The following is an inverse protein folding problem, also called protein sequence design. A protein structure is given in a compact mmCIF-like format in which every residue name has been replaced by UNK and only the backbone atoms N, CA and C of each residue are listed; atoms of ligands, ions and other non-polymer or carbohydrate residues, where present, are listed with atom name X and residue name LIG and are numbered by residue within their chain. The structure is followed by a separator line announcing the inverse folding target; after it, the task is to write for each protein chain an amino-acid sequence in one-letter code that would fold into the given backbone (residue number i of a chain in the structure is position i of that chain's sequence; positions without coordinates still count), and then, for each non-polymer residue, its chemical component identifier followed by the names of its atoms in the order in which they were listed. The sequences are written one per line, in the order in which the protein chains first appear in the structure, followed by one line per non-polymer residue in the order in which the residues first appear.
data_IF_849769024829
#
_entry.id   IF_849769024829
#
_cell.length_a   1.000
_cell.length_b   1.000
_cell.length_c   1.000
_cell.angle_alpha   90.00
_cell.angle_beta   90.00
_cell.angle_gamma   90.00
#
_symmetry.space_group_name_H-M   'P 1'
#
loop_
_entity.id
_entity.type
_entity.pdbx_description
1 polymer ?
#
# COMPACT_ATOMS: atom_id res chain seq x y z
N UNK A 1 8.84 29.07 -10.85
CA UNK A 1 9.57 28.37 -10.27
C UNK A 1 9.67 27.93 -8.62
N UNK A 2 8.62 27.20 -8.40
CA UNK A 2 8.33 27.33 -6.55
C UNK A 2 9.25 25.97 -6.13
N UNK A 3 10.84 26.48 -5.61
CA UNK A 3 11.66 25.11 -4.96
C UNK A 3 11.05 24.44 -3.67
N UNK A 4 10.93 23.20 -3.83
CA UNK A 4 10.34 22.48 -2.61
C UNK A 4 11.59 21.87 -1.60
N UNK A 5 11.55 23.17 -0.53
CA UNK A 5 12.04 22.59 0.63
C UNK A 5 10.85 21.79 1.56
N UNK A 6 10.60 21.31 1.84
CA UNK A 6 9.89 20.02 2.74
C UNK A 6 9.92 20.20 3.87
N UNK A 7 10.72 21.62 4.28
CA UNK A 7 10.92 21.96 5.83
C UNK A 7 10.57 23.55 5.85
N UNK A 8 9.56 23.39 6.82
CA UNK A 8 8.85 24.75 7.11
C UNK A 8 9.50 25.18 8.56
N UNK A 9 9.90 26.01 9.15
CA UNK A 9 10.38 26.28 10.44
C UNK A 9 9.22 27.02 10.87
N UNK A 10 9.10 26.39 12.20
CA UNK A 10 7.74 27.40 13.04
C UNK A 10 8.57 27.73 14.42
N UNK A 11 8.82 28.88 14.24
CA UNK A 11 9.69 29.71 15.31
C UNK A 11 8.94 29.58 16.67
N UNK A 12 7.35 29.81 16.82
CA UNK A 12 6.97 29.18 18.07
C UNK A 12 7.15 27.95 18.34
N UNK A 13 7.66 27.27 18.02
CA UNK A 13 7.59 25.61 18.13
C UNK A 13 9.60 25.55 18.95
N UNK A 14 10.27 26.54 18.72
CA UNK A 14 11.73 26.50 19.49
C UNK A 14 10.76 26.76 21.10
N UNK A 15 10.12 27.83 20.96
CA UNK A 15 9.32 28.52 22.03
C UNK A 15 8.80 27.00 23.37
N UNK A 16 8.67 26.43 22.52
CA UNK A 16 6.96 25.24 23.04
C UNK A 16 8.17 24.25 23.50
N UNK A 17 9.22 24.20 22.36
CA UNK A 17 10.39 23.24 22.68
C UNK A 17 11.10 23.15 24.01
N UNK A 18 11.66 24.49 24.13
CA UNK A 18 12.69 24.94 25.41
C UNK A 18 11.28 24.57 26.97
N UNK A 19 9.94 25.37 26.60
CA UNK A 19 9.25 24.89 27.89
C UNK A 19 8.60 23.61 28.11
N UNK A 20 8.84 22.85 27.13
CA UNK A 20 8.33 21.23 27.54
C UNK A 20 9.78 20.23 27.45
N UNK A 21 11.22 21.22 27.63
CA UNK A 21 12.62 19.99 28.40
C UNK A 21 12.67 19.48 26.94
N UNK A 22 12.23 19.61 25.75
CA UNK A 22 12.33 18.72 24.05
C UNK A 22 13.84 18.78 24.20
N UNK A 23 14.45 17.95 23.70
CA UNK A 23 15.51 18.06 23.16
C UNK A 23 15.58 17.38 21.32
N UNK A 24 15.30 17.70 20.00
CA UNK A 24 14.79 16.89 18.84
C UNK A 24 16.18 16.87 18.04
N UNK A 25 16.45 15.99 18.73
CA UNK A 25 17.80 14.85 17.63
C UNK A 25 16.97 14.15 16.67
N UNK A 26 16.94 15.03 15.28
CA UNK A 26 16.74 14.32 14.02
C UNK A 26 17.04 13.23 14.04
N UNK A 27 16.39 12.01 14.36
CA UNK A 27 17.23 10.89 14.34
C UNK A 27 16.21 9.60 13.80
N UNK A 28 16.07 8.98 12.56
CA UNK A 28 15.24 8.40 12.13
C UNK A 28 15.84 8.24 10.74
N UNK A 29 16.04 6.66 10.53
CA UNK A 29 17.14 6.16 9.30
C UNK A 29 15.16 5.52 8.50
N UNK A 30 15.69 5.76 7.12
CA UNK A 30 14.53 5.10 6.19
C UNK A 30 14.39 3.81 6.71
N UNK A 31 14.77 3.04 7.47
CA UNK A 31 14.74 1.31 8.07
C UNK A 31 14.30 1.43 9.23
N UNK A 32 13.62 2.94 9.92
CA UNK A 32 12.81 2.33 11.23
C UNK A 32 11.82 2.64 11.03
N UNK A 33 10.88 2.14 11.80
CA UNK A 33 9.10 1.89 11.78
C UNK A 33 8.72 2.78 12.57
N UNK A 34 8.97 2.57 14.25
CA UNK A 34 9.05 3.74 15.37
C UNK A 34 9.23 4.91 15.37
N UNK A 35 8.21 5.80 15.32
CA UNK A 35 8.30 7.15 14.97
C UNK A 35 8.32 7.88 16.86
N UNK A 36 8.36 6.44 17.75
CA UNK A 36 8.07 7.51 19.35
C UNK A 36 8.45 5.85 20.11
N UNK A 37 9.12 6.05 21.00
CA UNK A 37 9.10 4.97 22.23
C UNK A 37 8.46 5.05 23.10
N UNK A 38 7.50 4.18 23.97
CA UNK A 38 6.74 4.44 25.31
C UNK A 38 6.97 3.11 26.03
N UNK A 39 6.81 3.17 27.33
CA UNK A 39 6.46 2.83 28.47
C UNK A 39 5.22 2.23 28.59
N UNK A 40 4.02 1.42 29.16
CA UNK A 40 2.83 1.32 29.28
C UNK A 40 2.61 0.56 30.46
N UNK A 41 2.39 1.26 31.92
CA UNK A 41 1.63 0.70 32.63
C UNK A 41 0.39 1.10 33.24
N UNK A 42 -0.71 -0.35 33.42
CA UNK A 42 -2.20 0.19 33.99
C UNK A 42 -2.21 -1.49 34.77
N UNK A 43 -3.25 -1.78 35.41
CA UNK A 43 -3.39 -2.37 36.31
C UNK A 43 -2.74 -4.19 35.77
N UNK A 44 -3.04 -4.48 34.65
CA UNK A 44 -3.23 -5.64 33.45
C UNK A 44 -1.88 -5.56 33.36
N UNK A 45 -1.17 -4.52 32.47
CA UNK A 45 -0.03 -4.80 31.70
C UNK A 45 1.52 -3.99 32.26
N UNK A 46 2.18 -3.91 32.29
CA UNK A 46 3.52 -3.43 32.31
C UNK A 46 4.61 -3.76 31.30
N UNK A 47 5.04 -2.95 30.32
CA UNK A 47 5.83 -2.87 29.08
C UNK A 47 6.52 -1.16 29.33
N UNK A 48 7.89 -1.91 29.02
CA UNK A 48 9.11 -0.98 28.94
C UNK A 48 9.54 -0.96 27.36
N UNK A 49 9.98 0.36 26.74
CA UNK A 49 10.63 0.39 25.49
C UNK A 49 10.03 0.10 23.94
N UNK A 50 8.49 0.13 23.90
CA UNK A 50 7.75 -0.28 23.34
C UNK A 50 7.65 0.77 22.02
N UNK A 51 8.41 0.40 20.63
CA UNK A 51 8.37 1.47 19.61
C UNK A 51 6.91 1.70 18.86
N UNK A 52 6.55 2.52 18.86
CA UNK A 52 4.91 3.33 18.42
C UNK A 52 5.51 3.68 17.17
N UNK A 53 4.92 3.41 15.34
CA UNK A 53 4.58 4.19 14.31
C UNK A 53 3.26 4.77 14.69
N UNK A 54 3.61 6.68 14.32
CA UNK A 54 2.70 7.70 14.30
C UNK A 54 2.37 8.03 12.93
N UNK A 55 0.83 7.84 12.67
CA UNK A 55 0.02 8.09 11.26
C UNK A 55 -1.08 9.11 11.80
N UNK A 56 -0.63 10.28 11.22
CA UNK A 56 -2.01 11.46 11.19
C UNK A 56 -2.41 11.80 10.06
N UNK A 57 -3.70 11.87 10.23
CA UNK A 57 -4.84 12.85 9.31
C UNK A 57 -4.66 13.95 9.33
N UNK A 58 -3.87 14.80 10.31
CA UNK A 58 -3.73 16.45 9.95
C UNK A 58 -2.77 16.33 8.89
N UNK A 59 -3.48 17.09 8.00
CA UNK A 59 -2.93 17.47 6.66
C UNK A 59 -3.55 16.35 5.20
N UNK A 60 -2.44 15.82 4.34
CA UNK A 60 -3.05 14.78 3.58
C UNK A 60 -2.62 13.26 4.16
N UNK A 61 -3.51 12.72 3.50
CA UNK A 61 -3.97 10.97 4.28
C UNK A 61 -2.40 10.54 4.72
N UNK A 62 -2.54 9.85 5.19
CA UNK A 62 -1.13 8.93 6.01
C UNK A 62 -1.00 7.72 4.69
N UNK A 63 0.12 7.19 4.59
CA UNK A 63 0.05 6.13 3.65
C UNK A 63 0.62 4.58 4.23
N UNK A 64 -0.11 3.67 4.40
CA UNK A 64 0.52 2.67 4.71
C UNK A 64 1.79 1.52 4.28
N UNK A 65 1.33 1.29 2.85
CA UNK A 65 2.37 1.38 1.71
C UNK A 65 2.47 2.06 0.66
N UNK A 66 3.41 3.46 0.81
CA UNK A 66 3.99 4.14 -0.12
C UNK A 66 4.25 3.56 -1.68
N UNK A 67 3.65 3.58 -2.79
CA UNK A 67 4.14 3.90 -3.91
C UNK A 67 5.34 3.64 -4.38
N UNK A 68 5.93 2.83 -5.10
CA UNK A 68 7.27 3.18 -5.94
C UNK A 68 7.62 2.31 -6.96
N UNK A 69 8.52 2.64 -7.40
CA UNK A 69 9.10 1.25 -8.47
C UNK A 69 8.70 -0.37 -7.60
N UNK A 70 9.43 -0.40 -6.25
CA UNK A 70 8.94 -1.33 -5.48
C UNK A 70 7.59 -2.01 -5.76
N UNK A 71 6.55 -1.08 -5.57
CA UNK A 71 5.53 -2.14 -5.61
C UNK A 71 4.45 -2.09 -7.09
N UNK A 72 5.19 -2.83 -8.10
CA UNK A 72 4.99 -2.53 -9.44
C UNK A 72 4.20 -4.00 -9.52
N UNK A 73 2.75 -4.08 -10.33
CA UNK A 73 2.71 -6.06 -10.46
C UNK A 73 2.37 -5.62 -12.05
N UNK A 74 3.36 -6.77 -13.22
CA UNK A 74 3.26 -6.97 -14.08
C UNK A 74 2.57 -7.90 -14.76
N UNK A 75 1.59 -7.60 -15.24
CA UNK A 75 0.48 -8.54 -16.58
C UNK A 75 0.87 -8.41 -17.39
N UNK A 76 0.81 -10.09 -18.56
CA UNK A 76 0.87 -9.98 -19.91
C UNK A 76 -0.36 -10.12 -19.98
N UNK A 77 0.06 -9.12 -20.91
CA UNK A 77 -1.45 -8.85 -22.24
C UNK A 77 -1.54 -9.88 -23.65
N UNK A 78 -2.58 -10.96 -23.56
CA UNK A 78 -2.82 -11.37 -24.15
C UNK A 78 -3.44 -11.40 -25.51
N UNK A 79 -3.30 -12.04 -26.49
CA UNK A 79 -4.48 -11.37 -27.66
C UNK A 79 -3.96 -10.28 -27.99
N UNK A 80 -3.79 -9.34 -28.13
CA UNK A 80 -3.24 -7.95 -28.42
C UNK A 80 -2.57 -8.11 -29.29
N UNK A 81 -3.41 -7.20 -30.53
CA UNK A 81 -2.45 -7.01 -31.60
C UNK A 81 -1.61 -5.52 -31.79
N UNK A 82 -0.24 -6.00 -32.64
CA UNK A 82 0.87 -5.11 -32.47
C UNK A 82 0.11 -2.93 -32.60
N UNK A 83 -0.50 -3.28 -33.46
CA UNK A 83 -1.15 -2.26 -33.95
C UNK A 83 -1.78 -1.35 -33.30
N UNK A 84 -1.91 -1.95 -32.10
CA UNK A 84 -3.01 -1.20 -31.07
C UNK A 84 -2.19 -0.59 -29.86
N UNK A 85 -1.26 -1.30 -29.54
CA UNK A 85 -0.45 -0.28 -29.19
C UNK A 85 0.29 0.82 -28.79
N UNK A 86 0.04 1.91 -29.81
CA UNK A 86 0.58 2.84 -29.72
C UNK A 86 -0.26 3.66 -29.49
N UNK A 87 -1.84 3.28 -29.99
CA UNK A 87 -2.83 3.99 -29.94
C UNK A 87 -3.42 3.68 -28.34
N UNK A 88 -3.22 2.65 -28.05
CA UNK A 88 -3.84 2.30 -26.46
C UNK A 88 -2.97 3.55 -25.35
N UNK A 89 -1.43 3.52 -25.87
CA UNK A 89 -0.61 4.34 -25.11
C UNK A 89 -0.55 5.53 -24.82
N UNK A 90 -1.17 6.38 -26.72
CA UNK A 90 -1.63 7.56 -26.18
C UNK A 90 -2.67 8.02 -25.59
N UNK A 91 -3.84 7.16 -24.70
CA UNK A 91 -4.58 7.58 -23.84
C UNK A 91 -4.13 8.31 -22.82
N UNK A 92 -4.52 9.50 -22.85
CA UNK A 92 -4.13 10.68 -21.90
C UNK A 92 -5.57 11.15 -21.30
N UNK A 93 -6.22 10.58 -20.58
CA UNK A 93 -7.55 11.53 -19.65
C UNK A 93 -7.59 11.52 -18.45
N UNK A 94 -8.10 11.93 -17.63
CA UNK A 94 -8.22 11.77 -16.15
C UNK A 94 -8.50 10.23 -15.69
N UNK A 95 -8.75 9.53 -16.21
CA UNK A 95 -9.07 7.60 -16.20
C UNK A 95 -8.44 7.15 -16.99
N UNK A 96 -7.53 7.38 -17.65
CA UNK A 96 -6.53 7.08 -18.16
C UNK A 96 -5.88 5.43 -18.13
N UNK A 97 -5.76 5.20 -16.82
CA UNK A 97 -5.71 3.63 -16.59
C UNK A 97 -6.99 2.97 -16.80
N UNK A 98 -7.72 3.23 -16.49
CA UNK A 98 -9.57 2.78 -16.31
C UNK A 98 -9.53 2.14 -18.20
N UNK A 99 -9.26 3.55 -18.68
CA UNK A 99 -9.17 3.50 -20.25
C UNK A 99 -8.95 2.77 -21.34
N UNK A 100 -7.19 2.95 -20.80
CA UNK A 100 -6.32 1.74 -21.41
C UNK A 100 -6.77 0.27 -21.16
N UNK A 101 -7.02 -0.24 -19.94
CA UNK A 101 -7.31 -1.63 -19.65
C UNK A 101 -8.46 -1.44 -20.56
N UNK A 102 -9.59 -1.01 -20.66
CA UNK A 102 -10.99 -1.28 -21.51
C UNK A 102 -10.58 -1.34 -22.91
N UNK A 103 -10.01 -0.33 -23.11
CA UNK A 103 -9.37 -0.62 -24.87
C UNK A 103 -8.91 -1.89 -25.10
N UNK A 104 -7.89 -2.72 -24.07
CA UNK A 104 -7.58 -3.88 -23.88
C UNK A 104 -8.37 -4.71 -24.02
N UNK A 105 -8.91 -4.55 -23.20
CA UNK A 105 -10.80 -5.87 -23.22
C UNK A 105 -11.78 -5.67 -24.15
N UNK A 106 -11.89 -4.48 -25.08
CA UNK A 106 -12.84 -4.00 -25.74
C UNK A 106 -11.66 -4.79 -27.56
N UNK A 107 -10.56 -5.13 -26.82
CA UNK A 107 -9.59 -5.58 -28.57
C UNK A 107 -9.82 -7.09 -28.61
N UNK A 108 -10.39 -7.74 -27.43
CA UNK A 108 -10.51 -8.96 -26.92
C UNK A 108 -9.28 -9.89 -26.19
N UNK A 109 -8.53 -8.49 -26.06
CA UNK A 109 -6.79 -9.07 -24.95
C UNK A 109 -7.57 -9.11 -23.84
N UNK A 110 -6.17 -9.92 -22.90
CA UNK A 110 -6.63 -9.93 -21.70
C UNK A 110 -5.51 -10.02 -21.11
N UNK A 111 -5.65 -8.91 -19.91
CA UNK A 111 -4.38 -8.98 -18.95
C UNK A 111 -4.52 -10.26 -17.74
N UNK A 112 -3.20 -10.95 -17.81
CA UNK A 112 -3.08 -12.21 -17.16
C UNK A 112 -1.67 -11.75 -16.12
N UNK A 113 -2.44 -11.90 -14.91
CA UNK A 113 -0.83 -11.92 -14.02
C UNK A 113 0.12 -12.40 -14.21
N UNK A 114 1.55 -11.67 -14.15
CA UNK A 114 2.70 -12.53 -14.25
C UNK A 114 3.51 -12.96 -13.58
N UNK A 115 3.63 -11.45 -12.69
CA UNK A 115 4.70 -11.42 -11.66
C UNK A 115 4.78 -9.94 -10.90
N UNK A 116 5.20 -10.07 -9.76
CA UNK A 116 5.82 -8.17 -8.97
C UNK A 116 6.96 -8.29 -9.26
N UNK A 117 7.21 -7.06 -10.16
CA UNK A 117 7.96 -6.65 -10.67
C UNK A 117 9.80 -6.06 -9.36
N UNK A 118 9.48 -6.12 -8.20
CA UNK A 118 10.59 -6.39 -7.43
C UNK A 118 10.21 -7.70 -6.73
N UNK A 119 11.65 -8.60 -6.40
CA UNK A 119 11.51 -9.60 -5.79
C UNK A 119 11.59 -9.52 -4.04
N UNK A 120 11.79 -8.96 -3.74
CA UNK A 120 12.07 -8.43 -2.33
C UNK A 120 9.93 -8.00 -2.07
N UNK A 121 9.68 -7.72 -2.99
CA UNK A 121 7.96 -7.26 -2.57
C UNK A 121 7.47 -8.48 -2.75
N UNK A 122 8.16 -9.25 -3.67
CA UNK A 122 7.01 -10.72 -4.09
C UNK A 122 7.77 -11.81 -2.63
N UNK A 123 8.40 -11.50 -2.25
CA UNK A 123 9.14 -12.75 -1.30
C UNK A 123 8.44 -12.10 0.05
N UNK A 124 8.15 -10.90 0.49
CA UNK A 124 7.67 -10.38 1.76
C UNK A 124 6.13 -10.60 1.66
N UNK A 125 5.18 -10.65 0.18
CA UNK A 125 3.63 -10.91 0.05
C UNK A 125 3.66 -12.35 0.08
N UNK A 126 4.87 -13.15 -0.27
CA UNK A 126 4.67 -14.57 -0.13
C UNK A 126 4.94 -15.42 1.42
N UNK A 127 5.63 -14.27 2.03
CA UNK A 127 5.94 -14.40 3.56
C UNK A 127 5.03 -14.75 4.22
N UNK A 128 4.32 -13.05 3.97
CA UNK A 128 2.80 -13.51 4.88
C UNK A 128 1.75 -14.35 4.74
N UNK A 129 1.55 -14.75 3.46
CA UNK A 129 0.90 -15.99 2.46
C UNK A 129 1.02 -16.03 1.05
N UNK A 130 1.28 -17.26 0.67
CA UNK A 130 1.29 -17.92 -0.72
C UNK A 130 0.66 -17.49 -1.49
N UNK A 131 -0.69 -16.73 -0.88
CA UNK A 131 -2.09 -16.59 -1.70
C UNK A 131 -2.01 -14.99 -2.14
N UNK A 132 -1.46 -14.59 -1.04
CA UNK A 132 -1.30 -12.66 -1.17
C UNK A 132 -0.90 -12.23 -2.84
N UNK A 133 0.43 -12.77 -3.20
CA UNK A 133 0.88 -12.01 -4.44
C UNK A 133 -0.04 -11.93 -5.79
N UNK A 134 -0.63 -13.02 -5.64
CA UNK A 134 -2.16 -13.29 -6.60
C UNK A 134 -3.41 -12.55 -6.13
N UNK A 135 -3.66 -12.59 -5.48
CA UNK A 135 -4.87 -12.25 -4.75
C UNK A 135 -4.92 -10.53 -4.73
N UNK A 136 -3.72 -9.95 -4.44
CA UNK A 136 -3.24 -8.36 -4.21
C UNK A 136 -3.49 -8.06 -5.74
N UNK A 137 -2.63 -9.28 -7.09
CA UNK A 137 -2.84 -8.56 -8.16
C UNK A 137 -4.16 -8.39 -8.88
N UNK A 138 -5.19 -9.12 -8.27
CA UNK A 138 -6.18 -9.35 -8.44
C UNK A 138 -7.12 -8.05 -8.49
N UNK A 139 -7.30 -7.62 -7.11
CA UNK A 139 -7.32 -7.06 -6.06
C UNK A 139 -7.11 -5.44 -7.10
N UNK A 140 -6.30 -5.18 -7.20
CA UNK A 140 -5.60 -4.20 -7.98
C UNK A 140 -5.70 -3.54 -9.17
N UNK A 141 -5.92 -4.91 -9.85
CA UNK A 141 -6.38 -4.88 -11.63
C UNK A 141 -8.12 -4.26 -11.50
N UNK A 142 -8.98 -5.03 -10.17
CA UNK A 142 -10.45 -5.12 -9.90
C UNK A 142 -10.54 -3.38 -10.27
N UNK A 143 -9.23 -2.89 -8.50
CA UNK A 143 -9.45 -1.22 -8.54
C UNK A 143 -9.68 -0.69 -9.76
N UNK A 144 -8.28 -0.79 -10.78
CA UNK A 144 -8.36 0.08 -11.62
C UNK A 144 -9.63 0.21 -12.64
N UNK A 145 -10.21 -1.25 -12.94
CA UNK A 145 -11.27 -1.59 -14.43
C UNK A 145 -12.47 -1.14 -13.25
N UNK A 146 -12.92 -0.71 -12.25
CA UNK A 146 -13.94 -0.34 -11.37
C UNK A 146 -14.12 0.93 -11.06
N UNK A 147 -13.02 1.92 -10.48
CA UNK A 147 -12.37 2.49 -9.40
C UNK A 147 -13.20 2.14 -8.30
N UNK A 148 -13.62 1.32 -7.81
CA UNK A 148 -13.69 1.30 -6.27
C UNK A 148 -12.45 1.57 -5.67
N UNK A 149 -11.90 2.05 -4.73
CA UNK A 149 -11.27 2.47 -3.84
C UNK A 149 -11.16 1.27 -2.50
N UNK A 150 -12.18 1.14 -2.09
CA UNK A 150 -12.88 0.19 -0.83
C UNK A 150 -12.15 -1.24 -0.68
N UNK A 151 -11.16 -1.79 -0.18
CA UNK A 151 -11.15 -2.94 -0.22
C UNK A 151 -11.89 -4.29 0.08
N UNK A 152 -12.71 -4.23 0.88
CA UNK A 152 -13.60 -5.50 0.76
C UNK A 152 -14.01 -5.45 -0.05
N UNK A 153 -14.89 -4.29 -0.67
CA UNK A 153 -15.45 -4.24 -2.25
C UNK A 153 -14.72 -4.34 -3.81
N UNK A 154 -13.67 -4.36 -3.40
CA UNK A 154 -12.61 -4.95 -4.59
C UNK A 154 -12.70 -6.69 -4.15
N UNK A 155 -12.36 -7.03 -2.88
CA UNK A 155 -12.43 -8.19 -2.31
C UNK A 155 -13.21 -9.71 -2.84
N UNK A 156 -14.52 -8.62 -2.51
CA UNK A 156 -15.99 -9.21 -2.74
C UNK A 156 -16.29 -9.09 -4.12
N UNK A 157 -15.74 -8.53 -4.99
CA UNK A 157 -15.62 -8.54 -6.50
C UNK A 157 -15.01 -9.73 -7.15
N UNK A 158 -14.16 -9.62 -6.65
CA UNK A 158 -12.60 -10.71 -6.82
C UNK A 158 -13.09 -11.87 -6.61
N UNK A 159 -13.91 -12.33 -5.37
CA UNK A 159 -13.95 -13.07 -5.06
C UNK A 159 -15.43 -13.77 -5.93
N UNK A 160 -15.94 -13.37 -6.50
CA UNK A 160 -17.92 -13.39 -7.35
C UNK A 160 -17.03 -13.59 -8.35
N UNK A 161 -16.06 -12.61 -9.05
CA UNK A 161 -15.79 -12.74 -10.48
C UNK A 161 -15.17 -13.74 -11.25
N UNK A 162 -14.96 -15.01 -10.68
CA UNK A 162 -14.65 -16.71 -10.93
C UNK A 162 -13.99 -17.47 -9.63
N UNK A 163 -14.12 -18.79 -9.44
CA UNK A 163 -13.57 -19.73 -9.03
C UNK A 163 -11.79 -19.80 -8.81
N UNK A 164 -11.38 -18.77 -8.64
CA UNK A 164 -9.73 -18.19 -8.71
C UNK A 164 -9.25 -19.11 -7.61
N UNK A 165 -9.86 -19.23 -6.26
CA UNK A 165 -9.31 -19.25 -5.03
C UNK A 165 -10.00 -20.59 -4.49
N UNK A 166 -8.85 -21.33 -3.96
CA UNK A 166 -9.92 -22.59 -2.94
C UNK A 166 -9.86 -22.28 -1.72
N UNK A 167 -10.78 -21.36 -1.96
CA UNK A 167 -10.81 -21.28 -0.13
C UNK A 167 -12.60 -19.86 0.12
N UNK A 168 -12.72 -19.58 1.04
CA UNK A 168 -13.78 -18.67 1.06
C UNK A 168 -13.56 -17.26 1.19
N UNK A 169 -14.56 -16.30 1.45
CA UNK A 169 -14.65 -14.68 1.19
C UNK A 169 -13.67 -14.70 2.53
N UNK A 170 -13.73 -15.16 3.97
CA UNK A 170 -13.44 -14.85 5.23
C UNK A 170 -12.15 -15.16 5.32
N UNK A 171 -11.56 -16.31 4.82
CA UNK A 171 -10.59 -16.67 4.36
C UNK A 171 -9.80 -15.60 3.86
N UNK A 172 -10.05 -15.34 2.91
CA UNK A 172 -9.44 -14.08 2.11
C UNK A 172 -9.08 -13.09 2.55
N UNK A 173 -10.59 -12.56 3.48
CA UNK A 173 -10.59 -11.13 4.19
C UNK A 173 -9.06 -11.23 5.27
N UNK A 174 -9.40 -12.08 5.90
CA UNK A 174 -8.17 -12.63 7.23
C UNK A 174 -6.87 -12.40 6.58
N UNK A 175 -6.35 -12.97 4.98
CA UNK A 175 -5.03 -13.15 4.79
C UNK A 175 -5.02 -11.42 4.39
N UNK A 176 -5.88 -10.59 4.17
CA UNK A 176 -5.89 -9.63 3.80
C UNK A 176 -5.47 -8.65 4.76
N UNK A 177 -6.17 -9.07 5.85
CA UNK A 177 -5.87 -7.89 7.59
C UNK A 177 -4.73 -8.51 7.57
N UNK A 178 -4.32 -9.76 7.58
CA UNK A 178 -2.63 -10.22 8.22
C UNK A 178 -1.66 -9.14 7.03
N UNK A 179 -2.07 -9.10 5.53
CA UNK A 179 -0.76 -8.27 5.23
C UNK A 179 -1.26 -6.63 5.81
N UNK A 180 -2.21 -6.07 5.87
CA UNK A 180 -1.75 -4.53 6.22
C UNK A 180 -1.82 -4.41 7.70
N UNK A 181 -1.65 -5.37 8.67
CA UNK A 181 -1.21 -5.50 9.75
C UNK A 181 1.00 -5.47 9.88
N UNK A 182 1.02 -6.93 8.74
CA UNK A 182 2.29 -6.67 8.58
C UNK A 182 3.10 -5.57 7.76
N UNK A 183 2.32 -4.93 6.74
CA UNK A 183 2.54 -3.40 6.27
C UNK A 183 2.79 -2.29 7.12
N UNK A 184 2.09 -2.69 8.29
CA UNK A 184 1.96 -1.69 9.24
C UNK A 184 3.11 -1.79 10.22
N UNK A 185 3.52 -2.82 10.88
CA UNK A 185 4.51 -3.37 12.12
C UNK A 185 6.29 -2.99 11.50
N UNK A 186 6.25 -3.93 10.17
CA UNK A 186 7.49 -4.05 10.02
C UNK A 186 7.56 -4.55 8.30
N UNK A 187 6.87 -4.91 7.80
CA UNK A 187 6.64 -5.35 6.13
C UNK A 187 7.08 -3.59 5.23
N UNK A 188 8.27 -3.72 4.45
CA UNK A 188 8.55 -2.82 3.22
C UNK A 188 8.94 -3.07 2.10
N UNK A 189 8.11 -2.51 0.92
CA UNK A 189 8.66 -3.25 0.05
C UNK A 189 9.96 -3.21 -0.79
N UNK A 190 10.66 -2.43 -0.46
CA UNK A 190 12.00 -2.65 -1.11
C UNK A 190 13.08 -3.58 -0.26
N UNK A 191 12.65 -3.86 1.38
CA UNK A 191 13.77 -4.94 1.95
C UNK A 191 13.20 -6.08 2.06
N UNK A 192 14.12 -7.34 1.92
CA UNK A 192 13.36 -8.39 2.59
C UNK A 192 13.35 -8.52 4.01
N UNK A 193 11.76 -8.83 4.29
CA UNK A 193 11.11 -9.12 5.10
C UNK A 193 11.71 -10.44 6.26
N UNK A 194 11.79 -10.17 7.95
CA UNK A 194 12.68 -11.29 8.44
C UNK A 194 11.07 -12.67 9.42
N UNK A 195 10.13 -11.52 8.51
CA UNK A 195 8.51 -11.80 9.82
C UNK A 195 8.49 -10.88 10.75
N UNK A 196 9.40 -10.68 11.44
CA UNK A 196 9.87 -9.72 12.46
C UNK A 196 8.63 -8.73 13.01
N UNK A 197 8.33 -8.37 14.13
CA UNK A 197 7.70 -6.67 13.99
C UNK A 197 8.34 -5.79 14.73
N UNK A 198 8.71 -4.64 13.83
CA UNK A 198 9.80 -3.87 14.49
C UNK A 198 8.80 -2.40 15.30
N UNK A 199 7.87 -2.75 15.49
CA UNK A 199 7.08 -2.01 16.20
C UNK A 199 6.10 -2.89 16.74
N UNK A 200 5.54 -2.65 17.96
CA UNK A 200 4.80 -3.36 18.46
C UNK A 200 3.37 -2.29 19.00
N UNK A 201 3.26 -1.16 19.11
CA UNK A 201 1.92 -0.62 17.89
C UNK A 201 2.08 0.67 16.76
N UNK A 202 0.90 1.35 16.32
CA UNK A 202 0.77 2.44 15.82
C UNK A 202 -0.03 3.51 16.43
N UNK A 203 -0.02 4.92 16.58
CA UNK A 203 -0.62 5.71 17.14
C UNK A 203 -0.75 6.35 15.83
N UNK A 204 -2.64 6.36 16.05
CA UNK A 204 -3.28 7.18 14.97
C UNK A 204 -3.85 8.23 15.23
N UNK A 205 -3.31 9.73 14.83
CA UNK A 205 -4.24 11.14 15.27
C UNK A 205 -5.16 11.26 14.60
N UNK A 206 -6.64 11.33 14.40
CA UNK A 206 -7.71 11.97 13.52
C UNK A 206 -7.46 13.64 13.17
N UNK A 207 -8.60 14.19 12.22
CA UNK A 207 -8.67 15.22 12.18
C UNK A 207 -8.47 16.24 12.90
N UNK A 208 -9.37 15.99 14.29
CA UNK A 208 -9.82 16.94 14.99
C UNK A 208 -8.82 17.11 16.48
N UNK A 209 -7.52 16.03 16.06
CA UNK A 209 -6.63 15.65 17.01
C UNK A 209 -6.70 14.91 18.02
N UNK A 210 -7.90 13.69 18.00
CA UNK A 210 -7.88 12.89 18.96
C UNK A 210 -6.90 11.65 18.43
N UNK A 211 -6.20 10.83 19.27
CA UNK A 211 -5.44 10.45 19.24
C UNK A 211 -5.94 8.84 19.91
N UNK A 212 -5.70 7.82 18.44
CA UNK A 212 -6.30 6.39 19.16
C UNK A 212 -4.78 5.76 19.02
N UNK A 213 -4.74 4.95 20.37
CA UNK A 213 -3.26 4.24 20.25
C UNK A 213 -3.75 2.93 19.82
N UNK A 214 -3.22 1.97 18.79
CA UNK A 214 -3.48 0.50 18.51
C UNK A 214 -1.61 -0.26 19.42
N UNK A 215 -1.82 -1.29 20.24
CA UNK A 215 -0.92 -1.97 20.51
C UNK A 215 -0.98 -3.23 20.19
N UNK A 216 -0.33 -3.68 19.88
CA UNK A 216 -0.51 -5.30 19.11
C UNK A 216 -1.18 -6.69 20.28
N UNK A 217 -1.53 -6.15 21.24
CA UNK A 217 -2.28 -6.63 21.95
C UNK A 217 -3.85 -6.85 21.90
N UNK A 218 -4.63 -5.71 21.16
CA UNK A 218 -5.90 -5.85 20.50
C UNK A 218 -5.31 -6.14 19.19
N UNK A 219 -5.02 -6.91 18.66
CA UNK A 219 -4.53 -7.47 17.14
C UNK A 219 -6.08 -7.26 16.48
N UNK A 220 -7.21 -7.91 17.05
CA UNK A 220 -8.45 -7.90 16.21
C UNK A 220 -9.04 -6.68 15.81
N UNK A 221 -8.93 -5.62 16.88
CA UNK A 221 -9.38 -4.24 16.44
C UNK A 221 -8.83 -3.30 15.65
N UNK A 222 -7.25 -4.13 15.50
CA UNK A 222 -6.36 -3.09 14.53
C UNK A 222 -6.77 -3.48 13.25
N UNK A 223 -6.74 -5.13 13.27
CA UNK A 223 -6.84 -5.90 11.42
C UNK A 223 -8.38 -4.99 11.21
N UNK A 224 -9.91 -5.08 12.00
CA UNK A 224 -10.66 -4.75 11.47
C UNK A 224 -10.30 -3.15 11.33
N UNK A 225 -10.28 -2.06 11.87
CA UNK A 225 -10.01 -0.78 12.00
C UNK A 225 -8.89 -0.70 10.63
N UNK A 226 -7.50 -1.18 10.02
CA UNK A 226 -7.14 -1.58 9.02
C UNK A 226 -8.00 -1.47 8.07
N UNK A 227 -8.67 -2.63 8.03
CA UNK A 227 -9.61 -3.35 6.94
C UNK A 227 -10.40 -2.30 6.21
N UNK A 228 -11.00 -1.49 7.40
CA UNK A 228 -12.27 -0.56 7.31
C UNK A 228 -11.80 0.72 6.37
N UNK A 229 -10.52 1.10 6.85
CA UNK A 229 -9.85 2.54 6.57
C UNK A 229 -9.01 2.38 5.69
N UNK A 230 -8.09 1.55 5.32
CA UNK A 230 -7.28 1.34 4.47
C UNK A 230 -7.92 1.17 2.68
N UNK A 231 -7.31 2.10 1.78
CA UNK A 231 -8.37 2.28 0.36
C UNK A 231 -6.86 1.77 -0.39
N UNK A 232 -6.97 1.21 -1.88
CA UNK A 232 -6.10 2.04 -2.90
C UNK A 232 -6.43 3.30 -3.24
N UNK A 233 -5.33 3.20 -3.71
CA UNK A 233 -5.12 4.71 -4.66
C UNK A 233 -4.37 4.75 -6.05
N UNK A 234 -4.46 5.75 -6.64
CA UNK A 234 -3.47 5.92 -7.54
C UNK A 234 -2.39 7.05 -7.74
N UNK A 235 -1.34 6.45 -8.01
CA UNK A 235 -0.01 7.27 -7.36
C UNK A 235 0.07 7.83 -8.92
N UNK A 236 1.35 9.10 -9.03
CA UNK A 236 2.05 9.14 -10.18
C UNK A 236 2.36 8.12 -11.13
N UNK A 237 1.92 7.99 -12.71
CA UNK A 237 2.11 6.98 -13.39
C UNK A 237 3.75 7.21 -13.66
N UNK A 238 4.16 8.46 -14.49
CA UNK A 238 5.61 8.99 -14.54
C UNK A 238 6.44 8.82 -13.33
N UNK A 239 6.14 9.01 -12.37
CA UNK A 239 7.26 8.69 -11.23
C UNK A 239 7.81 7.58 -10.60
N UNK A 240 6.39 6.75 -11.10
CA UNK A 240 6.23 4.96 -10.39
C UNK A 240 6.61 4.21 -11.85
N UNK A 241 6.66 4.76 -13.23
CA UNK A 241 7.28 3.76 -14.27
C UNK A 241 5.77 2.74 -14.23
N UNK A 242 4.62 3.12 -14.58
CA UNK A 242 3.52 1.92 -14.77
C UNK A 242 2.28 2.80 -15.97
N UNK A 243 1.82 2.31 -16.05
CA UNK A 243 0.24 2.50 -17.02
C UNK A 243 0.15 2.62 -18.44
N UNK A 244 1.19 2.24 -18.46
CA UNK A 244 1.68 2.10 -20.54
C UNK A 244 2.03 0.61 -20.27
N UNK A 245 1.42 0.08 -21.89
CA UNK A 245 1.85 -1.14 -22.69
C UNK A 245 3.56 -0.92 -23.01
N UNK A 246 4.39 -2.09 -23.01
CA UNK A 246 5.79 -2.22 -23.16
C UNK A 246 5.76 -3.98 -24.26
N UNK A 247 6.07 -3.88 -25.09
CA UNK A 247 7.04 -4.81 -25.53
C UNK A 247 8.45 -5.47 -25.28
N UNK A 248 8.65 -6.77 -25.36
CA UNK A 248 9.60 -7.19 -24.73
C UNK A 248 10.17 -7.96 -26.25
N UNK A 249 12.02 -8.18 -25.90
CA UNK A 249 12.11 -8.77 -26.88
C UNK A 249 11.77 -9.96 -27.64
N UNK A 250 11.25 -11.35 -26.62
CA UNK A 250 10.31 -12.13 -26.88
C UNK A 250 9.00 -12.14 -27.41
N UNK A 251 8.91 -10.59 -27.79
CA UNK A 251 7.41 -10.63 -28.90
C UNK A 251 6.18 -10.57 -27.63
N UNK A 252 6.01 -10.77 -26.59
CA UNK A 252 5.10 -10.87 -25.63
C UNK A 252 5.03 -8.91 -25.03
N UNK A 253 3.56 -8.72 -24.67
CA UNK A 253 3.25 -7.33 -24.26
C UNK A 253 3.19 -7.76 -23.09
N UNK A 254 3.44 -6.29 -22.47
CA UNK A 254 3.12 -6.28 -20.97
C UNK A 254 2.40 -5.07 -20.29
N UNK A 255 1.94 -5.12 -19.38
CA UNK A 255 1.11 -3.80 -18.67
C UNK A 255 1.38 -4.04 -17.32
N UNK A 256 2.32 -2.75 -16.90
CA UNK A 256 2.43 -2.44 -15.17
C UNK A 256 1.02 -1.23 -14.37
N UNK A 257 1.03 -2.26 -13.50
CA UNK A 257 -0.16 -1.47 -12.26
C UNK A 257 0.96 -1.29 -11.46
N UNK A 258 0.35 -0.18 -10.06
CA UNK A 258 1.36 -0.13 -9.02
C UNK A 258 0.49 0.04 -7.78
N UNK A 259 0.72 -0.73 -6.48
CA UNK A 259 -0.23 -0.40 -5.22
C UNK A 259 0.62 0.80 -4.60
N UNK A 260 -1.01 0.88 -4.16
CA UNK A 260 -0.69 2.24 -3.08
C UNK A 260 -1.86 2.00 -2.51
N UNK A 261 -1.27 1.88 -0.75
CA UNK A 261 -2.94 1.67 0.22
C UNK A 261 -2.72 3.21 1.35
N UNK A 262 -3.44 3.34 1.18
CA UNK A 262 -3.41 4.64 2.13
C UNK A 262 -4.79 4.76 3.09
N UNK A 263 -4.72 5.14 4.31
CA UNK A 263 -5.86 5.96 4.69
C UNK A 263 -6.93 6.70 3.96
#
# INVERSE_FOLDING_TARGET
MKSGGRTFSIPAFSVIQDKLGISIVKGGTSSQKADIVLDIENHDVQKENEGFGIKSYLGSKPTLLNASGNTNFIFEVVGLSQNKIDGINAINTRTKLKDKIHEIYQSGAELKFDKIEKETMAYNLSLVDSLIPSLIAKMLLEFFVQRTSNLSENLTNVFHSGHTFDTDLAALEVKVKRLLVSVLLGFFAGTKWDGNYVSNGTIVVKEDGEQVGFHIIDKSELENYLFENIKFDTPSTTRHRYGSLIRESNGKVYFKLNLQLRF
#
